data_IF_538242767314
#
_entry.id   IF_538242767314
#
_cell.length_a   1.000
_cell.length_b   1.000
_cell.length_c   1.000
_cell.angle_alpha   90.00
_cell.angle_beta   90.00
_cell.angle_gamma   90.00
#
_symmetry.space_group_name_H-M   'P 1'
#
loop_
_entity.id
_entity.type
_entity.pdbx_description
1 polymer ?
#
# COMPACT_ATOMS: atom_id res chain seq x y z
N UNK A 1 2.11 -0.50 28.96
CA UNK A 1 2.76 -2.15 28.41
C UNK A 1 1.59 -3.02 28.14
N UNK A 2 0.31 -2.55 28.92
CA UNK A 2 -0.91 -3.68 28.69
C UNK A 2 -1.71 -3.27 27.08
N UNK A 3 -1.64 -2.03 26.88
CA UNK A 3 -2.21 -1.29 25.58
C UNK A 3 -1.92 -1.26 23.92
N UNK A 4 -0.52 -2.47 23.97
CA UNK A 4 0.06 -2.64 22.88
C UNK A 4 -0.48 -4.39 22.35
N UNK A 5 -0.79 -5.07 23.45
CA UNK A 5 -1.25 -6.19 23.19
C UNK A 5 -2.88 -6.56 22.27
N UNK A 6 -3.72 -5.24 22.64
CA UNK A 6 -4.82 -5.38 22.59
C UNK A 6 -5.42 -4.92 21.29
N UNK A 7 -4.12 -3.93 19.99
CA UNK A 7 -4.86 -3.20 19.02
C UNK A 7 -4.44 -3.78 17.80
N UNK A 8 -5.62 -3.66 16.93
CA UNK A 8 -5.38 -4.42 16.14
C UNK A 8 -4.39 -4.15 15.43
N UNK A 9 -3.89 -5.07 14.36
CA UNK A 9 -2.94 -4.86 13.42
C UNK A 9 -3.30 -4.06 12.21
N UNK A 10 -2.25 -3.30 11.30
CA UNK A 10 -2.35 -2.35 10.56
C UNK A 10 -1.91 -2.46 9.22
N UNK A 11 -1.98 -2.85 8.34
CA UNK A 11 -0.99 -3.37 6.97
C UNK A 11 -1.68 -2.48 5.94
N UNK A 12 -0.01 -1.77 5.74
CA UNK A 12 0.19 -1.08 4.48
C UNK A 12 -0.14 -2.08 3.41
N UNK A 13 -0.40 -1.85 1.78
CA UNK A 13 -0.66 -2.60 1.19
C UNK A 13 0.07 -1.65 -0.39
N UNK A 14 1.48 -1.73 -0.71
CA UNK A 14 2.03 -0.84 -2.42
C UNK A 14 1.64 -2.18 -3.14
N UNK A 15 0.62 -1.68 -4.10
CA UNK A 15 1.00 -2.21 -5.49
C UNK A 15 0.41 -1.76 -6.82
N UNK A 16 0.00 -2.09 -7.79
CA UNK A 16 -0.21 -1.55 -9.55
C UNK A 16 -1.74 -0.97 -9.45
N UNK A 17 -1.99 -0.03 -9.49
CA UNK A 17 -3.51 0.62 -10.41
C UNK A 17 -3.78 0.08 -11.13
N UNK A 18 -3.15 -1.25 -12.10
CA UNK A 18 -3.44 -2.12 -13.13
C UNK A 18 -3.11 -2.80 -12.76
N UNK A 19 -4.11 -4.39 -13.37
CA UNK A 19 -3.93 -5.63 -12.68
C UNK A 19 -2.92 -6.46 -13.54
N UNK A 20 -1.80 -5.93 -14.28
CA UNK A 20 -1.22 -6.12 -14.80
C UNK A 20 -1.04 -7.69 -16.12
N UNK A 21 -0.30 -8.23 -16.70
CA UNK A 21 -0.78 -9.17 -17.61
C UNK A 21 -1.13 -11.07 -17.09
N UNK A 22 -0.64 -11.10 -16.33
CA UNK A 22 -0.88 -12.74 -15.76
C UNK A 22 -2.28 -12.31 -14.16
N UNK A 23 -2.75 -13.31 -15.15
CA UNK A 23 -4.25 -13.35 -13.46
C UNK A 23 -3.32 -13.56 -12.16
N UNK A 24 -2.27 -14.29 -12.08
CA UNK A 24 -1.82 -14.42 -10.99
C UNK A 24 -1.64 -13.65 -9.43
N UNK A 25 -1.27 -12.47 -10.28
CA UNK A 25 -1.11 -11.46 -9.30
C UNK A 25 -2.62 -10.35 -8.60
N UNK A 26 -3.68 -10.79 -9.76
CA UNK A 26 -4.99 -10.51 -8.86
C UNK A 26 -5.62 -11.32 -8.21
N UNK A 27 -5.11 -12.91 -8.65
CA UNK A 27 -5.68 -13.70 -7.24
C UNK A 27 -4.63 -13.85 -6.22
N UNK A 28 -3.59 -13.46 -6.13
CA UNK A 28 -2.40 -12.75 -5.09
C UNK A 28 -3.13 -11.83 -4.17
N UNK A 29 -3.56 -10.95 -5.17
CA UNK A 29 -4.25 -9.51 -3.97
C UNK A 29 -5.40 -10.11 -3.44
N UNK A 30 -6.63 -10.86 -4.00
CA UNK A 30 -7.73 -11.67 -3.24
C UNK A 30 -7.24 -12.74 -2.59
N UNK A 31 -6.15 -13.18 -2.28
CA UNK A 31 -5.96 -14.34 -1.53
C UNK A 31 -5.43 -13.53 -0.31
N UNK A 32 -4.70 -12.18 -0.45
CA UNK A 32 -3.89 -11.57 0.51
C UNK A 32 -5.20 -10.64 1.17
N UNK A 33 -6.14 -10.26 0.62
CA UNK A 33 -7.63 -9.72 1.74
C UNK A 33 -8.00 -10.96 2.11
N UNK A 34 -8.18 -12.30 1.66
CA UNK A 34 -8.16 -13.13 2.76
C UNK A 34 -7.49 -13.71 3.80
N UNK A 35 -6.40 -13.40 3.39
CA UNK A 35 -5.69 -13.93 4.68
C UNK A 35 -5.40 -12.50 5.88
N UNK A 36 -5.95 -11.27 5.40
CA UNK A 36 -5.90 -10.08 6.04
C UNK A 36 -7.34 -10.60 6.84
N UNK A 37 -8.53 -10.98 6.47
CA UNK A 37 -9.58 -11.46 7.12
C UNK A 37 -9.38 -12.14 8.29
N UNK A 38 -8.42 -13.53 7.69
CA UNK A 38 -8.48 -14.12 8.72
C UNK A 38 -7.56 -13.73 10.03
N UNK A 39 -6.52 -13.18 10.20
CA UNK A 39 -5.87 -12.45 11.17
C UNK A 39 -6.62 -10.79 11.45
N UNK A 40 -7.58 -10.76 11.24
CA UNK A 40 -8.31 -9.55 12.00
C UNK A 40 -7.39 -8.36 11.46
N UNK A 41 -6.53 -8.18 10.43
CA UNK A 41 -5.99 -7.07 10.03
C UNK A 41 -7.14 -5.96 9.35
N UNK A 42 -6.38 -4.54 9.76
CA UNK A 42 -6.63 -3.58 8.92
C UNK A 42 -5.68 -3.69 7.77
N UNK A 43 -6.50 -2.70 6.21
CA UNK A 43 -5.63 -2.35 5.25
C UNK A 43 -5.42 -1.14 4.58
N UNK A 44 -4.66 0.01 4.48
CA UNK A 44 -4.35 0.91 4.55
C UNK A 44 -3.57 0.76 3.01
N UNK A 45 -4.13 1.81 2.34
CA UNK A 45 -3.61 1.44 0.73
C UNK A 45 -3.67 2.86 0.04
N UNK A 46 -3.55 2.84 -1.26
CA UNK A 46 -3.27 4.28 -1.97
C UNK A 46 -4.81 4.69 -2.05
N UNK A 47 -6.03 4.35 -1.95
CA UNK A 47 -7.21 4.92 -2.52
C UNK A 47 -7.99 5.04 -4.09
N UNK A 48 -7.07 3.87 -4.57
CA UNK A 48 -7.51 3.77 -6.20
C UNK A 48 -8.61 2.53 -6.19
N UNK A 49 -9.76 2.56 -7.66
CA UNK A 49 -10.65 1.75 -7.29
C UNK A 49 -10.27 0.53 -8.66
N UNK A 50 -9.36 0.31 -9.13
CA UNK A 50 -8.55 -0.20 -10.32
C UNK A 50 -7.40 -0.67 -9.78
N UNK A 51 -7.69 -1.93 -10.74
CA UNK A 51 -6.39 -3.01 -10.30
C UNK A 51 -6.08 -3.60 -9.27
N UNK A 52 -5.06 -3.81 -9.06
CA UNK A 52 -4.47 -4.70 -7.92
C UNK A 52 -4.99 -3.86 -6.93
N UNK A 53 -4.73 -2.16 -6.24
CA UNK A 53 -5.56 -1.99 -5.47
C UNK A 53 -6.93 -1.94 -5.20
N UNK A 54 -7.82 -1.86 -6.22
CA UNK A 54 -9.27 -2.13 -6.33
C UNK A 54 -9.53 -3.30 -5.76
N UNK A 55 -8.80 -4.07 -6.53
CA UNK A 55 -8.88 -6.08 -5.93
C UNK A 55 -9.00 -6.41 -4.70
N UNK A 56 -7.81 -5.76 -3.70
CA UNK A 56 -7.31 -6.01 -2.50
C UNK A 56 -8.13 -5.64 -1.51
N UNK A 57 -8.81 -4.19 -1.82
CA UNK A 57 -9.87 -3.04 -1.01
C UNK A 57 -11.12 -4.34 -0.89
N UNK A 58 -12.02 -4.69 -2.30
CA UNK A 58 -12.97 -4.83 -2.52
C UNK A 58 -12.89 -5.94 -2.21
N UNK A 59 -12.07 -6.89 -2.19
CA UNK A 59 -11.93 -8.36 -1.43
C UNK A 59 -11.97 -8.14 0.42
N UNK A 60 -11.23 -7.30 0.57
CA UNK A 60 -11.24 -7.58 2.32
C UNK A 60 -12.71 -6.65 2.63
N UNK A 61 -12.93 -5.56 1.96
CA UNK A 61 -14.42 -5.07 2.36
C UNK A 61 -15.36 -6.38 2.25
N UNK A 62 -15.85 -6.97 1.20
CA UNK A 62 -16.28 -8.04 1.11
C UNK A 62 -16.44 -9.20 2.37
N UNK A 63 -15.38 -9.35 2.90
CA UNK A 63 -15.15 -10.52 3.85
C UNK A 63 -15.75 -9.39 5.48
N UNK A 64 -14.74 -8.78 5.64
CA UNK A 64 -14.63 -7.52 7.00
C UNK A 64 -15.50 -6.66 7.17
N UNK A 65 -16.19 -6.26 6.17
CA UNK A 65 -16.74 -4.78 6.14
C UNK A 65 -15.82 -3.57 5.74
N UNK A 66 -16.70 -2.20 5.89
CA UNK A 66 -15.86 -1.03 4.93
C UNK A 66 -14.72 -0.42 5.89
N UNK A 67 -14.99 -0.65 7.01
CA UNK A 67 -14.20 0.15 8.36
C UNK A 67 -13.26 -1.20 8.33
N UNK A 68 -12.90 -1.86 8.00
CA UNK A 68 -11.16 -3.14 7.83
C UNK A 68 -10.50 -2.50 6.48
N UNK A 69 -10.58 -1.00 5.97
CA UNK A 69 -9.97 -0.60 5.05
C UNK A 69 -9.97 0.69 4.71
N UNK A 70 -9.31 1.17 4.71
CA UNK A 70 -8.68 2.73 4.75
C UNK A 70 -7.75 3.16 3.54
N UNK A 71 -8.94 3.80 2.40
CA UNK A 71 -7.47 4.44 1.27
C UNK A 71 -7.20 5.60 1.24
N UNK A 72 -6.62 5.78 1.12
CA UNK A 72 -5.54 7.42 1.10
C UNK A 72 -5.14 8.07 -0.27
N UNK A 73 -5.60 9.15 -0.35
CA UNK A 73 -5.66 9.82 -1.88
C UNK A 73 -5.18 10.98 -2.09
N UNK A 74 -4.35 11.41 -3.16
CA UNK A 74 -4.35 12.92 -3.05
C UNK A 74 -5.38 13.39 -4.03
N UNK A 75 -5.53 14.64 -3.92
CA UNK A 75 -6.69 15.77 -4.88
C UNK A 75 -6.29 15.42 -5.71
N UNK A 76 -5.13 15.24 -6.30
CA UNK A 76 -4.30 15.31 -7.94
C UNK A 76 -5.33 14.18 -8.43
N UNK A 77 -5.31 13.26 -7.59
CA UNK A 77 -5.52 11.59 -8.52
C UNK A 77 -7.18 11.91 -8.19
N UNK A 78 -7.99 12.61 -8.24
CA UNK A 78 -9.39 12.65 -7.75
C UNK A 78 -10.13 13.40 -8.65
N UNK A 79 -10.94 12.78 -9.89
CA UNK A 79 -11.96 13.38 -10.46
C UNK A 79 -13.20 13.93 -10.19
N UNK A 80 -13.84 15.18 -10.09
CA UNK A 80 -15.26 15.68 -9.81
C UNK A 80 -15.66 14.98 -11.10
N UNK A 81 -16.63 14.23 -10.59
CA UNK A 81 -17.79 13.87 -11.82
C UNK A 81 -18.75 15.27 -12.11
N UNK A 82 -18.50 15.22 -13.08
CA UNK A 82 -19.30 17.16 -13.98
C UNK A 82 -20.99 16.40 -13.87
N UNK A 83 -21.66 17.01 -13.43
CA UNK A 83 -23.33 16.94 -13.98
C UNK A 83 -23.35 16.91 -14.67
N UNK A 84 -23.69 16.05 -16.21
CA UNK A 84 -24.29 15.65 -17.10
C UNK A 84 -25.31 15.94 -17.49
N UNK A 85 -25.36 17.83 -17.87
CA UNK A 85 -26.43 18.25 -18.64
C UNK A 85 -26.38 18.46 -19.98
N UNK A 86 -25.52 17.43 -21.40
CA UNK A 86 -25.85 17.40 -22.49
C UNK A 86 -24.85 16.70 -23.44
N UNK A 87 -25.57 16.20 -23.38
CA UNK A 87 -24.72 14.52 -24.44
C UNK A 87 -24.71 15.43 -25.90
N UNK A 88 -23.10 15.46 -26.29
CA UNK A 88 -22.65 15.83 -28.07
C UNK A 88 -22.21 14.56 -27.73
N UNK A 89 -22.89 13.47 -29.23
CA UNK A 89 -21.65 12.34 -29.94
C UNK A 89 -20.79 13.05 -30.63
N UNK A 90 -19.48 12.60 -30.42
CA UNK A 90 -18.76 12.81 -31.24
C UNK A 90 -17.85 11.56 -31.41
N UNK A 91 -17.90 10.63 -32.33
CA UNK A 91 -17.03 9.55 -32.69
C UNK A 91 -15.75 10.05 -33.27
N UNK A 92 -14.68 10.38 -32.82
CA UNK A 92 -13.03 10.37 -33.20
C UNK A 92 -12.77 9.69 -32.41
N UNK A 93 -11.75 8.82 -33.22
CA UNK A 93 -10.30 7.94 -32.56
C UNK A 93 -9.66 8.89 -31.60
N UNK A 94 -9.06 8.84 -30.53
CA UNK A 94 -8.12 8.95 -29.48
C UNK A 94 -7.24 7.56 -29.57
N UNK A 95 -6.35 7.26 -30.15
CA UNK A 95 -4.64 7.25 -29.45
C UNK A 95 -4.95 6.90 -28.27
N UNK A 96 -4.64 6.06 -27.57
CA UNK A 96 -3.57 5.58 -26.04
C UNK A 96 -2.67 7.10 -25.91
N UNK A 97 -2.62 7.69 -25.12
CA UNK A 97 -1.70 8.74 -24.54
C UNK A 97 -1.29 8.55 -23.28
N UNK A 98 -0.01 8.15 -22.94
CA UNK A 98 0.77 7.50 -21.51
C UNK A 98 0.34 8.74 -20.77
N UNK A 99 -0.87 9.14 -19.76
CA UNK A 99 -1.39 10.01 -19.13
C UNK A 99 -2.16 9.33 -17.88
N UNK A 100 -1.32 8.91 -16.39
CA UNK A 100 -2.14 8.37 -15.21
C UNK A 100 -3.92 8.48 -15.40
N UNK A 101 -4.83 7.57 -15.89
CA UNK A 101 -6.43 7.77 -15.88
C UNK A 101 -5.88 8.00 -14.14
N UNK A 102 -7.44 9.00 -13.54
CA UNK A 102 -7.82 9.43 -12.76
C UNK A 102 -8.25 7.66 -11.51
N UNK A 103 -7.43 7.90 -10.25
CA UNK A 103 -7.44 6.42 -9.39
C UNK A 103 -9.16 6.65 -8.94
N UNK A 104 -9.88 7.86 -8.72
CA UNK A 104 -11.44 7.56 -8.46
C UNK A 104 -11.97 8.98 -9.13
N UNK A 105 -13.37 8.47 -9.04
CA UNK A 105 -14.44 9.61 -8.99
C UNK A 105 -14.90 10.07 -7.76
N UNK A 106 -15.66 10.84 -7.65
CA UNK A 106 -16.22 12.25 -6.62
C UNK A 106 -17.00 12.63 -6.95
N UNK A 107 -18.27 13.17 -6.20
CA UNK A 107 -19.72 13.70 -6.87
C UNK A 107 -19.04 15.50 -6.85
N UNK A 108 -18.34 15.90 -6.02
CA UNK A 108 -17.97 17.26 -5.19
C UNK A 108 -16.56 17.09 -4.12
N UNK A 109 -16.36 18.30 -4.54
CA UNK A 109 -14.70 18.41 -3.43
C UNK A 109 -15.89 18.95 -2.12
N UNK A 110 -16.32 19.88 -2.46
CA UNK A 110 -17.46 20.70 -1.76
C UNK A 110 -17.81 19.92 -0.44
N UNK A 111 -18.73 18.85 -1.27
CA UNK A 111 -19.50 17.99 -0.63
C UNK A 111 -18.72 16.86 0.30
N UNK A 112 -17.63 16.57 -0.49
CA UNK A 112 -16.61 15.86 0.09
C UNK A 112 -15.79 16.45 1.62
N UNK A 113 -15.20 17.30 1.36
CA UNK A 113 -14.80 18.56 2.46
C UNK A 113 -15.76 18.61 3.37
N UNK A 114 -17.14 18.93 3.39
CA UNK A 114 -18.20 19.11 4.56
C UNK A 114 -18.54 17.45 4.85
N UNK A 115 -18.59 16.19 4.34
CA UNK A 115 -19.14 15.33 4.32
C UNK A 115 -18.31 13.94 5.01
N UNK A 116 -17.26 13.91 4.27
CA UNK A 116 -16.09 12.98 3.71
C UNK A 116 -16.31 12.19 2.62
N UNK A 117 -15.02 11.21 2.09
CA UNK A 117 -16.13 10.26 1.14
C UNK A 117 -17.00 9.68 1.86
N UNK A 118 -18.25 9.25 1.49
CA UNK A 118 -19.16 8.37 1.87
C UNK A 118 -18.09 6.44 1.36
N UNK A 119 -18.19 5.79 3.02
CA UNK A 119 -18.23 4.49 2.71
C UNK A 119 -18.71 3.55 1.44
N UNK A 120 -17.88 3.01 1.02
CA UNK A 120 -18.14 2.37 -0.05
C UNK A 120 -17.04 0.66 -0.64
N UNK A 121 -17.55 0.06 -1.49
CA UNK A 121 -16.89 -1.49 -2.07
C UNK A 121 -15.44 -1.27 -1.46
N UNK A 122 -15.08 -0.08 -1.81
CA UNK A 122 -13.53 0.06 -1.40
C UNK A 122 -13.10 0.39 0.26
N UNK A 123 -14.23 0.69 1.09
CA UNK A 123 -14.06 1.02 2.50
C UNK A 123 -14.19 2.41 2.57
N UNK A 124 -13.25 2.86 3.72
CA UNK A 124 -12.81 4.13 4.07
C UNK A 124 -11.76 4.92 2.89
N UNK A 125 -12.32 6.89 2.61
CA UNK A 125 -10.80 7.06 1.82
C UNK A 125 -10.99 8.68 2.87
N UNK A 126 -9.86 8.84 2.54
CA UNK A 126 -9.44 10.10 2.96
C UNK A 126 -8.60 10.82 1.88
N UNK A 127 -8.79 12.09 1.61
CA UNK A 127 -8.31 12.58 0.56
C UNK A 127 -7.29 13.90 1.45
N UNK A 128 -6.30 13.96 0.69
CA UNK A 128 -4.91 14.40 1.36
C UNK A 128 -4.73 15.74 0.36
N UNK A 129 -3.93 16.94 0.54
CA UNK A 129 -3.19 18.05 -0.14
C UNK A 129 -2.33 17.43 -1.17
N UNK A 130 -1.05 16.33 -0.88
CA UNK A 130 0.17 16.37 -1.63
C UNK A 130 0.40 14.64 -1.36
N UNK A 131 1.36 14.27 -2.22
CA UNK A 131 1.62 12.99 -2.18
C UNK A 131 2.75 12.80 -1.08
N UNK A 132 3.56 13.21 -0.28
CA UNK A 132 4.05 13.64 1.02
C UNK A 132 3.04 13.12 2.12
N UNK A 133 2.14 13.90 2.08
CA UNK A 133 1.16 13.91 3.19
C UNK A 133 0.12 12.52 3.03
N UNK A 134 -0.08 12.27 1.59
CA UNK A 134 -0.17 10.84 1.55
C UNK A 134 0.82 9.35 1.82
N UNK A 135 1.81 9.52 1.87
CA UNK A 135 3.16 8.25 2.05
C UNK A 135 2.79 8.61 3.31
N UNK A 136 2.88 9.82 4.32
CA UNK A 136 2.99 10.06 5.84
C UNK A 136 1.94 9.51 6.43
N UNK A 137 1.07 9.73 5.86
CA UNK A 137 -0.29 9.20 6.72
C UNK A 137 -0.19 7.76 6.52
N UNK A 138 -0.67 6.86 5.36
CA UNK A 138 0.04 5.68 5.81
C UNK A 138 0.62 5.16 6.18
N UNK A 139 2.18 5.53 6.33
CA UNK A 139 3.01 5.04 7.45
C UNK A 139 2.41 5.21 8.84
N UNK A 140 1.70 6.57 9.14
CA UNK A 140 1.42 6.96 10.92
C UNK A 140 0.26 6.14 10.86
N UNK A 141 -0.39 5.73 10.48
CA UNK A 141 -1.61 4.56 10.71
C UNK A 141 -1.32 2.94 10.45
N UNK A 142 0.14 2.58 9.86
CA UNK A 142 0.61 1.63 10.16
C UNK A 142 1.17 1.61 11.55
N UNK A 143 1.88 2.46 11.34
CA UNK A 143 2.72 2.92 12.94
C UNK A 143 2.26 2.73 14.44
N UNK A 144 0.58 3.24 14.00
CA UNK A 144 -0.46 3.24 14.66
C UNK A 144 -0.52 1.89 15.76
N UNK A 145 -1.04 0.86 14.43
CA UNK A 145 -1.20 -0.54 14.67
C UNK A 145 -0.53 -1.37 15.56
N UNK A 146 -1.37 -2.32 16.01
CA UNK A 146 -0.62 -3.46 16.76
C UNK A 146 0.32 -4.53 15.98
N UNK A 147 0.74 -5.48 16.85
CA UNK A 147 1.85 -6.41 16.64
C UNK A 147 1.05 -7.12 14.88
N UNK A 148 2.23 -7.17 14.24
CA UNK A 148 1.95 -7.73 13.02
C UNK A 148 1.68 -6.38 11.75
N UNK A 149 1.60 -5.43 12.24
CA UNK A 149 1.39 -4.24 11.51
C UNK A 149 2.91 -3.87 10.84
N UNK A 150 2.57 -3.71 9.56
CA UNK A 150 3.62 -3.49 8.55
C UNK A 150 3.23 -2.94 6.81
N UNK A 151 4.47 -3.07 5.92
CA UNK A 151 4.26 -2.81 4.35
C UNK A 151 4.32 -4.12 4.01
N UNK A 152 3.31 -4.61 3.05
CA UNK A 152 3.29 -5.42 2.17
C UNK A 152 3.31 -4.93 0.76
N UNK A 153 4.60 -5.57 -0.19
CA UNK A 153 4.32 -5.33 -1.76
C UNK A 153 4.05 -6.37 -2.59
N UNK A 154 2.37 -5.92 -3.33
CA UNK A 154 1.80 -6.52 -4.30
C UNK A 154 2.98 -5.92 -5.38
N UNK A 155 2.63 -7.42 -6.59
CA UNK A 155 3.46 -6.21 -8.07
C UNK A 155 3.00 -4.99 -8.39
N UNK A 156 3.65 -4.52 -8.94
CA UNK A 156 3.68 -3.07 -8.74
C UNK A 156 4.88 -1.81 -10.01
N UNK A 157 4.18 -1.07 -10.46
CA UNK A 157 5.20 -0.28 -11.21
C UNK A 157 5.99 0.87 -10.31
N UNK A 158 6.64 1.49 -11.34
CA UNK A 158 7.28 3.24 -10.44
C UNK A 158 7.27 3.08 -9.16
N UNK A 159 5.65 3.86 -8.77
CA UNK A 159 5.13 4.29 -7.78
C UNK A 159 5.16 3.26 -6.80
N UNK A 160 5.12 1.78 -6.94
CA UNK A 160 5.27 0.95 -5.93
C UNK A 160 6.78 0.80 -5.68
N UNK A 161 7.28 0.65 -6.11
CA UNK A 161 8.93 0.54 -5.59
C UNK A 161 9.60 1.90 -5.16
N UNK A 162 8.63 3.01 -5.77
CA UNK A 162 9.50 3.99 -4.19
C UNK A 162 8.70 3.98 -3.61
N UNK A 163 7.16 3.39 -3.06
CA UNK A 163 6.68 3.56 -1.65
C UNK A 163 7.60 2.82 -1.09
N UNK A 164 7.61 1.29 -1.76
CA UNK A 164 8.57 0.59 -0.67
C UNK A 164 9.88 0.50 -0.37
N UNK A 165 10.23 1.66 -1.22
CA UNK A 165 12.09 1.86 -0.74
C UNK A 165 12.12 3.08 0.11
N UNK A 166 11.03 3.99 0.11
CA UNK A 166 11.24 5.32 0.92
C UNK A 166 10.52 4.10 2.52
N UNK A 167 9.89 3.40 2.16
CA UNK A 167 9.67 2.45 3.55
C UNK A 167 10.80 1.76 4.22
N UNK A 168 11.72 1.11 3.24
CA UNK A 168 12.64 0.32 3.50
C UNK A 168 14.18 1.27 3.83
N UNK A 169 14.18 2.50 3.85
CA UNK A 169 14.92 3.50 3.51
C UNK A 169 14.97 4.09 5.46
N UNK A 170 13.39 4.60 5.35
CA UNK A 170 12.83 4.97 7.02
C UNK A 170 12.92 3.91 8.08
N UNK A 171 12.84 2.75 8.04
CA UNK A 171 13.50 1.35 8.64
C UNK A 171 14.75 1.60 8.74
N UNK A 172 15.67 1.48 7.83
CA UNK A 172 17.23 1.70 7.69
C UNK A 172 17.38 2.90 9.10
N UNK A 173 17.01 4.27 8.72
CA UNK A 173 17.22 5.61 9.56
C UNK A 173 16.95 5.09 10.70
N UNK A 174 16.07 3.97 11.08
CA UNK A 174 15.55 3.60 12.58
C UNK A 174 14.45 4.73 12.35
N UNK A 175 13.29 5.48 11.99
CA UNK A 175 12.36 5.94 11.99
C UNK A 175 11.21 4.95 12.60
N UNK A 176 10.93 3.87 11.60
CA UNK A 176 10.20 2.79 11.90
C UNK A 176 10.84 1.69 12.24
N UNK A 177 10.37 0.53 12.87
CA UNK A 177 10.75 -0.93 13.38
C UNK A 177 9.67 -2.08 12.66
N UNK A 178 8.76 -1.57 11.96
CA UNK A 178 7.65 -2.51 11.13
C UNK A 178 8.47 -3.17 10.31
N UNK A 179 7.91 -4.39 9.92
CA UNK A 179 8.08 -5.28 8.51
C UNK A 179 8.12 -4.59 7.21
N UNK A 180 9.22 -4.75 5.97
CA UNK A 180 8.67 -4.60 4.87
C UNK A 180 8.70 -5.73 3.90
N UNK A 181 7.16 -6.20 3.75
CA UNK A 181 7.55 -7.97 3.22
C UNK A 181 6.94 -7.60 1.37
N UNK A 182 7.98 -8.29 0.56
CA UNK A 182 7.63 -8.32 -0.52
C UNK A 182 6.97 -9.53 -1.01
N UNK A 183 5.97 -9.33 -1.79
CA UNK A 183 5.04 -10.75 -2.07
C UNK A 183 5.17 -11.26 -3.72
N UNK A 184 5.86 -12.39 -3.59
CA UNK A 184 7.06 -12.42 -5.04
C UNK A 184 6.66 -13.71 -5.88
N UNK A 185 5.19 -13.09 -5.75
CA UNK A 185 4.62 -14.20 -6.46
C UNK A 185 5.11 -14.11 -8.18
N UNK A 186 5.77 -15.70 -8.63
CA UNK A 186 6.26 -15.32 -9.68
C UNK A 186 7.38 -15.04 -10.13
N UNK A 187 8.10 -15.12 -9.16
CA UNK A 187 9.85 -14.50 -9.35
C UNK A 187 8.96 -12.54 -9.48
N UNK A 188 8.39 -11.82 -9.58
CA UNK A 188 7.99 -10.35 -9.53
C UNK A 188 9.28 -9.78 -9.40
N UNK A 189 9.16 -9.68 -7.89
CA UNK A 189 10.31 -9.33 -7.15
C UNK A 189 11.62 -9.62 -7.08
N UNK A 190 12.16 -10.39 -8.22
CA UNK A 190 13.82 -11.10 -8.39
C UNK A 190 14.61 -10.14 -8.00
N UNK A 191 14.39 -8.89 -9.03
CA UNK A 191 15.15 -8.36 -10.35
C UNK A 191 15.66 -7.32 -8.51
N UNK A 192 14.81 -7.12 -7.79
CA UNK A 192 15.01 -5.85 -6.65
C UNK A 192 16.02 -6.55 -5.57
N UNK A 193 15.59 -8.13 -5.60
CA UNK A 193 16.12 -9.28 -4.10
C UNK A 193 17.38 -9.11 -4.81
N UNK A 194 17.43 -9.34 -6.11
CA UNK A 194 18.93 -9.56 -6.58
C UNK A 194 20.37 -8.12 -6.46
N UNK A 195 19.25 -7.19 -6.30
CA UNK A 195 20.13 -5.61 -6.31
C UNK A 195 20.07 -5.41 -4.97
N UNK A 196 19.69 -5.87 -4.13
CA UNK A 196 19.87 -5.87 -2.35
C UNK A 196 21.29 -6.41 -2.65
N UNK A 197 20.92 -8.10 -3.14
CA UNK A 197 22.10 -8.98 -2.48
C UNK A 197 23.57 -8.05 -2.96
N UNK A 198 23.16 -7.97 -4.01
CA UNK A 198 24.93 -7.09 -4.93
C UNK A 198 25.23 -6.06 -4.02
N UNK A 199 24.19 -4.54 -3.70
CA UNK A 199 24.49 -3.72 -3.04
C UNK A 199 24.92 -4.35 -1.63
N UNK A 200 24.69 -5.07 -0.92
CA UNK A 200 25.26 -5.89 0.25
C UNK A 200 26.83 -6.29 -0.08
N UNK A 201 27.07 -7.15 -0.62
CA UNK A 201 28.17 -7.62 -1.75
C UNK A 201 29.05 -6.82 -2.08
N UNK A 202 28.79 -5.30 -2.84
CA UNK A 202 29.71 -4.30 -2.90
C UNK A 202 29.67 -3.56 -2.01
N UNK A 203 29.20 -3.86 -0.48
CA UNK A 203 29.21 -2.60 0.54
C UNK A 203 28.53 -1.39 0.33
N UNK A 204 27.46 -1.09 0.09
CA UNK A 204 26.56 -0.30 -0.11
C UNK A 204 25.35 -0.53 0.83
N UNK A 205 24.83 -1.57 1.32
CA UNK A 205 24.28 -2.10 2.32
C UNK A 205 24.80 -2.76 3.20
N UNK A 206 24.71 -2.82 4.35
CA UNK A 206 25.39 -3.94 5.54
C UNK A 206 24.53 -4.79 5.17
N UNK A 207 24.82 -6.38 5.74
CA UNK A 207 24.41 -7.75 5.68
C UNK A 207 23.02 -7.51 6.63
N UNK A 208 23.19 -7.07 7.84
CA UNK A 208 21.54 -6.81 8.68
C UNK A 208 20.57 -5.91 7.87
N UNK A 209 21.03 -4.84 7.20
CA UNK A 209 20.04 -4.09 6.25
C UNK A 209 19.74 -4.66 5.61
N UNK A 210 20.35 -5.58 4.59
CA UNK A 210 19.93 -6.11 3.68
C UNK A 210 18.50 -6.80 3.93
N UNK A 211 18.69 -7.92 5.18
CA UNK A 211 17.27 -8.31 5.66
C UNK A 211 16.08 -7.40 5.65
N UNK A 212 16.07 -6.43 5.96
CA UNK A 212 15.00 -5.33 6.07
C UNK A 212 14.01 -5.78 4.87
N UNK A 213 14.01 -6.00 3.69
CA UNK A 213 13.17 -6.34 2.99
C UNK A 213 13.14 -7.78 3.06
N UNK A 214 11.88 -8.36 4.06
CA UNK A 214 11.58 -9.84 3.66
C UNK A 214 10.94 -10.05 2.27
N UNK A 215 11.43 -11.38 1.76
CA UNK A 215 10.39 -11.97 0.59
C UNK A 215 9.38 -12.66 1.65
N UNK A 216 8.24 -12.71 0.47
CA UNK A 216 7.60 -13.99 0.65
C UNK A 216 6.66 -14.21 -0.68
N UNK A 217 7.34 -15.50 -0.92
CA UNK A 217 6.90 -16.07 -2.19
C UNK A 217 5.45 -16.83 -2.46
N UNK A 218 4.81 -17.30 -0.90
CA UNK A 218 3.47 -17.55 -1.18
C UNK A 218 2.51 -16.13 0.34
N UNK A 219 1.12 -16.29 -0.17
CA UNK A 219 0.45 -15.57 1.03
C UNK A 219 0.42 -15.68 1.82
N UNK A 220 0.39 -16.98 2.50
CA UNK A 220 0.47 -17.68 3.93
C UNK A 220 1.75 -17.20 4.55
N UNK A 221 2.72 -17.11 3.62
CA UNK A 221 4.15 -16.45 4.43
C UNK A 221 3.91 -15.19 4.80
N UNK A 222 3.21 -13.83 4.20
CA UNK A 222 3.06 -12.92 5.00
C UNK A 222 3.01 -12.14 5.72
N UNK A 223 1.72 -13.15 7.03
CA UNK A 223 1.30 -12.82 8.04
C UNK A 223 2.65 -13.21 9.31
N UNK A 224 3.07 -14.29 8.96
CA UNK A 224 4.13 -15.09 9.77
C UNK A 224 5.43 -13.86 9.85
N UNK A 225 5.81 -13.35 8.61
CA UNK A 225 6.73 -12.78 8.34
C UNK A 225 6.64 -11.57 9.26
N UNK A 226 5.22 -10.51 8.65
CA UNK A 226 4.80 -9.25 8.93
C UNK A 226 5.26 -9.28 11.46
N UNK A 227 4.67 -10.98 11.85
CA UNK A 227 5.28 -10.56 13.39
C UNK A 227 6.36 -11.46 13.39
N UNK A 228 6.75 -11.72 13.05
CA UNK A 228 8.32 -12.14 13.16
C UNK A 228 9.39 -11.32 12.77
N UNK A 229 8.86 -10.02 12.05
CA UNK A 229 10.48 -9.37 12.29
C UNK A 229 10.78 -8.53 13.15
N UNK A 230 12.63 -8.89 13.00
CA UNK A 230 13.06 -8.12 13.84
C UNK A 230 13.58 -6.84 13.43
N UNK A 231 13.82 -5.84 14.24
CA UNK A 231 14.53 -5.30 13.41
C UNK A 231 16.01 -4.91 13.29
N UNK A 232 17.09 -4.47 12.53
CA UNK A 232 18.07 -5.18 12.01
C UNK A 232 19.00 -4.27 12.70
N UNK A 233 19.95 -5.06 13.34
CA UNK A 233 20.97 -4.08 14.40
C UNK A 233 22.00 -3.24 13.60
N UNK A 234 22.24 -2.75 12.34
CA UNK A 234 22.64 -2.07 11.35
C UNK A 234 21.58 -0.89 11.38
N UNK A 235 21.23 -0.60 12.15
CA UNK A 235 20.12 0.38 12.10
C UNK A 235 20.72 2.15 12.62
N UNK A 236 20.06 3.38 11.98
CA UNK A 236 20.54 4.67 12.52
C UNK A 236 19.74 4.08 13.79
N UNK A 237 20.21 5.30 14.92
CA UNK A 237 19.32 5.24 15.70
C UNK A 237 18.64 7.21 15.80
N UNK A 238 18.26 7.29 14.39
CA UNK A 238 17.37 8.47 14.46
C UNK A 238 16.04 8.30 14.97
N UNK A 239 15.46 9.00 16.25
CA UNK A 239 14.33 9.39 16.46
C UNK A 239 13.44 10.62 15.67
N UNK A 240 12.24 10.15 15.09
CA UNK A 240 11.53 10.95 14.83
C UNK A 240 10.55 11.79 15.74
N UNK A 241 11.18 13.41 15.93
CA UNK A 241 10.45 13.94 16.78
C UNK A 241 10.97 14.86 17.63
N UNK A 242 12.67 14.97 17.62
CA UNK A 242 13.47 15.79 17.99
C UNK A 242 14.27 16.67 17.12
N UNK A 243 13.48 17.30 16.09
CA UNK A 243 13.76 18.21 15.29
C UNK A 243 12.52 19.72 16.23
#
# INVERSE_FOLDING_TARGET
MADLETKQAVVCVFCGSVPGNSPVHKEAARALAEEFHKHNVKLVYGGGTTGLMGEVARALVSLSGPKAVHGIIPRALVKVATVSGMREHTEGQASAKDGKMAERVVDSFDAVDANGIPESEYGLTTIVSDMHTRKRLMAEKVLEGGPGSGFVSLAGGFGTIEEVMEMTTWNQLGIHKVAVVLLNINGYWDGLLAWVRNAVKEGYISASNGEILAEAKEVSEVWPKLLAYQVSDGRMQLNWGEE
#
